data_IF_053711990606
#
_entry.id   IF_053711990606
#
_cell.length_a   1.000
_cell.length_b   1.000
_cell.length_c   1.000
_cell.angle_alpha   90.00
_cell.angle_beta   90.00
_cell.angle_gamma   90.00
#
_symmetry.space_group_name_H-M   'P 1'
#
loop_
_entity.id
_entity.type
_entity.pdbx_description
1 polymer ?
#
# COMPACT_ATOMS: atom_id res chain seq x y z
N UNK A 1 -49.01 -6.80 -25.41
CA UNK A 1 -49.62 -7.08 -26.51
C UNK A 1 -49.75 -5.32 -26.42
N UNK A 2 -49.54 -4.93 -27.79
CA UNK A 2 -50.12 -2.96 -27.24
C UNK A 2 -49.50 -2.50 -26.51
N UNK A 3 -48.97 -1.07 -26.08
CA UNK A 3 -48.69 -0.18 -27.35
C UNK A 3 -47.50 0.58 -26.39
N UNK A 4 -46.12 2.17 -26.69
CA UNK A 4 -46.41 3.02 -27.85
C UNK A 4 -45.12 3.33 -27.62
N UNK A 5 -44.21 3.21 -28.56
CA UNK A 5 -43.95 4.58 -29.16
C UNK A 5 -43.56 6.29 -29.04
N UNK A 6 -42.83 6.49 -28.75
CA UNK A 6 -42.46 8.13 -29.21
C UNK A 6 -40.53 8.62 -29.11
N UNK A 7 -40.86 9.40 -30.05
CA UNK A 7 -39.41 10.18 -30.12
C UNK A 7 -38.78 11.02 -29.14
N UNK A 8 -37.55 11.37 -29.06
CA UNK A 8 -37.26 12.98 -28.64
C UNK A 8 -35.80 12.69 -29.45
N UNK A 9 -35.46 13.59 -30.35
CA UNK A 9 -33.98 14.27 -30.37
C UNK A 9 -33.56 15.49 -30.04
N UNK A 10 -32.53 15.25 -29.25
CA UNK A 10 -31.86 17.16 -29.18
C UNK A 10 -30.00 16.43 -29.21
N UNK A 11 -29.37 17.37 -30.17
CA UNK A 11 -28.12 17.83 -30.26
C UNK A 11 -27.55 18.97 -29.08
N UNK A 12 -26.08 18.59 -28.68
CA UNK A 12 -25.12 19.67 -28.05
C UNK A 12 -25.26 20.71 -29.11
N UNK A 13 -25.18 22.01 -28.99
CA UNK A 13 -24.66 23.04 -29.79
C UNK A 13 -23.12 23.57 -29.51
N UNK A 14 -22.57 23.62 -30.67
CA UNK A 14 -20.95 24.38 -30.13
C UNK A 14 -21.12 26.23 -29.86
N UNK A 15 -21.02 26.56 -28.86
CA UNK A 15 -20.43 28.14 -28.94
C UNK A 15 -19.64 28.42 -27.88
N UNK A 16 -18.20 28.92 -28.17
CA UNK A 16 -17.15 29.61 -27.27
C UNK A 16 -17.42 31.06 -26.51
N UNK A 17 -16.53 30.72 -25.46
CA UNK A 17 -16.16 32.10 -24.89
C UNK A 17 -14.88 32.63 -23.78
N UNK A 18 -13.90 33.08 -24.45
CA UNK A 18 -12.92 33.00 -23.27
C UNK A 18 -13.25 34.41 -22.16
N UNK A 19 -12.52 34.00 -21.01
CA UNK A 19 -12.30 35.01 -20.15
C UNK A 19 -11.41 34.39 -19.10
N UNK A 20 -10.26 35.67 -18.61
CA UNK A 20 -9.58 35.00 -17.67
C UNK A 20 -10.16 35.15 -16.12
N UNK A 21 -9.25 34.04 -15.59
CA UNK A 21 -9.67 33.82 -13.95
C UNK A 21 -8.70 33.80 -13.36
N UNK A 22 -7.52 34.10 -13.12
CA UNK A 22 -6.55 33.94 -12.11
C UNK A 22 -6.99 34.09 -10.99
N UNK A 23 -7.20 32.89 -9.63
CA UNK A 23 -7.15 33.08 -8.18
C UNK A 23 -5.89 32.44 -7.33
N UNK A 24 -5.26 32.37 -6.89
CA UNK A 24 -4.54 31.82 -5.71
C UNK A 24 -5.37 31.53 -4.62
N UNK A 25 -4.46 30.16 -4.13
CA UNK A 25 -5.06 29.88 -2.92
C UNK A 25 -3.70 29.66 -1.87
N UNK A 26 -3.46 29.94 -0.90
CA UNK A 26 -2.43 30.26 -0.18
C UNK A 26 -1.42 29.23 0.30
N UNK A 27 -0.24 29.28 0.43
CA UNK A 27 0.68 28.04 0.48
C UNK A 27 0.85 28.16 2.13
N UNK A 28 -0.26 27.14 2.78
CA UNK A 28 0.13 26.71 4.11
C UNK A 28 -0.36 25.05 4.21
N UNK A 29 0.26 24.35 5.08
CA UNK A 29 -0.80 23.17 5.30
C UNK A 29 -0.28 22.14 4.33
N UNK A 30 0.98 22.07 4.19
CA UNK A 30 2.54 20.77 3.65
C UNK A 30 3.14 20.87 4.96
N UNK A 31 3.31 20.54 5.94
CA UNK A 31 4.89 20.42 6.92
C UNK A 31 4.24 19.66 7.98
N UNK A 32 3.85 18.43 8.14
CA UNK A 32 3.92 17.29 9.05
C UNK A 32 3.49 15.96 9.29
N UNK A 33 4.44 15.75 8.30
CA UNK A 33 4.47 13.68 8.24
C UNK A 33 5.97 13.46 7.49
N UNK A 34 7.29 14.18 8.39
CA UNK A 34 8.13 13.93 8.57
C UNK A 34 9.19 14.24 10.02
N UNK A 35 8.55 13.24 10.87
CA UNK A 35 9.63 13.34 12.08
C UNK A 35 9.69 12.31 13.41
N UNK A 36 10.35 11.34 13.13
CA UNK A 36 10.83 10.19 14.37
C UNK A 36 12.55 10.00 13.58
N UNK A 37 13.11 10.20 15.02
CA UNK A 37 14.55 10.46 14.69
C UNK A 37 15.23 9.39 14.38
N UNK A 38 16.35 9.29 14.02
CA UNK A 38 17.85 8.55 14.27
C UNK A 38 18.25 8.32 15.61
N UNK A 39 18.94 7.25 16.11
CA UNK A 39 19.16 7.31 17.68
C UNK A 39 21.10 7.26 17.09
N UNK A 40 21.66 8.41 18.14
CA UNK A 40 22.44 9.19 18.55
C UNK A 40 24.04 8.02 18.75
N UNK A 41 25.00 8.27 17.82
CA UNK A 41 26.54 8.05 17.94
C UNK A 41 27.47 8.95 18.43
N UNK A 42 28.06 9.19 19.10
CA UNK A 42 28.99 10.41 19.42
C UNK A 42 30.44 10.11 17.97
N UNK A 43 30.83 11.17 17.40
CA UNK A 43 31.69 11.08 16.76
C UNK A 43 32.87 12.39 16.58
N UNK A 44 33.76 12.54 17.19
CA UNK A 44 34.51 13.89 17.33
C UNK A 44 34.75 14.65 16.55
N UNK A 45 34.43 15.95 16.21
CA UNK A 45 34.98 16.59 15.36
C UNK A 45 36.81 17.10 15.64
N UNK A 46 37.12 16.14 14.20
CA UNK A 46 38.76 17.48 14.42
C UNK A 46 38.34 18.78 13.66
N UNK A 47 39.33 19.46 14.17
CA UNK A 47 39.24 21.18 13.39
C UNK A 47 40.38 21.14 13.15
N UNK A 48 40.28 21.78 11.69
CA UNK A 48 41.34 21.06 10.74
C UNK A 48 41.82 22.50 10.45
N UNK A 49 42.59 23.46 10.15
CA UNK A 49 42.77 24.76 9.61
C UNK A 49 43.39 25.06 7.94
N UNK A 50 42.48 26.17 8.16
CA UNK A 50 41.89 26.82 6.58
C UNK A 50 43.86 27.61 6.68
N UNK A 51 44.72 26.34 5.78
CA UNK A 51 46.12 27.13 5.33
C UNK A 51 46.31 26.21 4.16
N UNK A 52 45.37 25.56 3.28
CA UNK A 52 46.21 25.32 1.80
C UNK A 52 45.13 25.33 0.52
N UNK A 53 44.49 26.84 0.57
CA UNK A 53 43.63 26.82 -1.02
C UNK A 53 44.24 27.77 -1.73
N UNK A 54 45.60 26.88 -2.21
CA UNK A 54 46.13 27.14 -4.04
C UNK A 54 46.25 26.26 -4.63
N UNK A 55 45.96 26.05 -5.72
CA UNK A 55 46.20 25.17 -7.24
C UNK A 55 45.51 23.98 -6.35
N UNK A 56 44.29 23.60 -6.73
CA UNK A 56 43.14 22.83 -7.08
C UNK A 56 41.72 22.83 -7.61
N UNK A 57 41.11 23.85 -8.59
CA UNK A 57 39.88 24.45 -8.83
C UNK A 57 39.52 23.70 -10.31
N UNK A 58 40.14 23.41 -11.11
CA UNK A 58 40.32 23.62 -12.93
C UNK A 58 39.59 22.61 -13.41
N UNK A 59 39.89 21.33 -12.86
CA UNK A 59 39.58 19.81 -13.14
C UNK A 59 38.30 19.69 -13.04
N UNK A 60 37.27 19.71 -12.07
CA UNK A 60 36.21 19.45 -11.91
C UNK A 60 34.96 19.99 -12.88
N UNK A 61 35.06 21.48 -13.05
CA UNK A 61 34.06 21.80 -14.42
C UNK A 61 34.16 21.13 -15.69
N UNK A 62 35.15 20.49 -16.10
CA UNK A 62 35.43 19.61 -17.82
C UNK A 62 34.78 18.87 -17.59
N UNK A 63 35.78 17.82 -16.45
CA UNK A 63 35.04 16.22 -16.61
C UNK A 63 33.67 16.20 -15.88
N UNK A 64 33.04 17.07 -15.44
CA UNK A 64 31.67 16.76 -15.15
C UNK A 64 30.34 17.41 -16.50
N UNK A 65 31.24 18.17 -16.95
CA UNK A 65 30.54 18.92 -18.49
C UNK A 65 30.98 17.60 -19.58
N UNK A 66 32.50 16.70 -19.54
CA UNK A 66 32.71 15.23 -20.59
C UNK A 66 31.65 14.41 -20.19
N UNK A 67 31.24 14.31 -18.75
CA UNK A 67 30.63 13.34 -18.12
C UNK A 67 29.25 13.08 -18.71
N UNK A 68 28.60 14.56 -18.69
CA UNK A 68 26.96 14.73 -19.08
C UNK A 68 27.39 14.45 -20.55
N UNK A 69 28.24 15.15 -21.37
CA UNK A 69 28.15 14.55 -22.45
C UNK A 69 27.81 13.30 -23.27
N UNK A 70 28.96 12.46 -22.37
CA UNK A 70 28.79 11.12 -22.62
C UNK A 70 27.70 10.28 -22.41
N UNK A 71 27.12 10.95 -21.08
CA UNK A 71 25.51 10.56 -20.80
C UNK A 71 24.62 10.73 -22.46
N UNK A 72 24.26 12.15 -22.61
CA UNK A 72 23.56 12.32 -23.39
C UNK A 72 23.66 11.42 -24.61
N UNK A 73 25.04 11.20 -25.12
CA UNK A 73 25.43 10.27 -26.73
C UNK A 73 24.97 8.60 -26.49
N UNK A 74 24.93 8.55 -25.35
CA UNK A 74 24.19 6.93 -24.11
C UNK A 74 22.87 7.11 -24.79
N UNK A 75 22.08 7.99 -24.13
CA UNK A 75 20.58 8.06 -24.12
C UNK A 75 20.20 8.38 -25.40
N UNK A 76 20.70 9.30 -26.09
CA UNK A 76 20.29 9.09 -27.59
C UNK A 76 20.05 7.89 -28.10
N UNK A 77 21.54 6.99 -28.36
CA UNK A 77 21.21 5.72 -28.76
C UNK A 77 20.52 5.33 -28.02
N UNK A 78 19.43 4.75 -27.00
CA UNK A 78 18.37 4.42 -26.55
C UNK A 78 17.27 4.28 -27.01
N UNK A 79 17.08 4.75 -28.27
CA UNK A 79 15.82 4.48 -28.73
C UNK A 79 14.73 4.63 -28.25
N UNK A 80 14.51 5.96 -27.25
CA UNK A 80 13.96 6.53 -26.91
C UNK A 80 12.75 7.10 -27.74
N UNK A 81 11.48 7.58 -27.50
CA UNK A 81 10.43 8.25 -28.37
C UNK A 81 10.02 9.55 -27.69
N UNK A 82 10.35 9.95 -26.73
CA UNK A 82 9.92 11.34 -26.01
C UNK A 82 11.46 11.63 -25.07
N UNK A 83 11.48 12.80 -24.68
CA UNK A 83 12.25 13.52 -23.96
C UNK A 83 11.81 12.97 -22.36
N UNK A 84 10.58 12.86 -22.07
CA UNK A 84 10.18 12.47 -20.64
C UNK A 84 10.89 10.96 -20.50
N UNK A 85 10.37 10.36 -21.54
CA UNK A 85 10.97 9.54 -21.09
C UNK A 85 11.97 8.75 -20.83
N UNK A 86 13.11 9.85 -21.24
CA UNK A 86 14.37 9.82 -21.36
C UNK A 86 15.07 10.35 -20.12
N UNK A 87 13.91 11.32 -19.39
CA UNK A 87 14.57 12.11 -18.32
C UNK A 87 15.04 11.10 -16.92
N UNK A 88 14.29 10.10 -16.50
CA UNK A 88 14.52 9.15 -15.49
C UNK A 88 16.06 8.63 -15.86
N UNK A 89 16.58 8.17 -16.80
CA UNK A 89 17.77 7.64 -17.24
C UNK A 89 18.76 8.39 -17.05
N UNK A 90 18.99 9.82 -17.37
CA UNK A 90 20.14 10.72 -16.81
C UNK A 90 20.60 10.94 -15.49
N UNK A 91 19.66 10.53 -14.90
CA UNK A 91 19.72 10.39 -13.26
C UNK A 91 20.95 8.97 -12.51
N UNK A 92 20.91 7.89 -13.86
CA UNK A 92 21.50 6.71 -13.53
C UNK A 92 23.25 6.94 -13.50
N UNK A 93 24.02 6.15 -12.81
CA UNK A 93 25.29 6.13 -13.27
C UNK A 93 26.05 4.94 -14.50
N UNK A 94 27.03 6.13 -15.12
CA UNK A 94 27.46 5.79 -16.48
C UNK A 94 27.62 4.13 -16.71
N UNK A 95 27.82 3.25 -16.09
CA UNK A 95 28.39 1.68 -16.14
C UNK A 95 26.80 1.14 -16.19
N UNK A 96 26.19 1.93 -15.73
CA UNK A 96 24.22 1.32 -15.51
C UNK A 96 24.04 1.52 -17.12
N UNK A 97 24.09 3.13 -17.60
CA UNK A 97 23.77 3.00 -18.89
C UNK A 97 24.15 2.59 -20.02
N UNK A 98 25.78 2.15 -19.60
CA UNK A 98 26.31 1.19 -21.05
C UNK A 98 25.37 -0.23 -20.70
N UNK A 99 25.48 -0.40 -19.54
CA UNK A 99 24.72 -2.02 -19.65
C UNK A 99 23.54 -2.00 -20.15
N UNK A 100 22.67 -0.83 -19.60
CA UNK A 100 21.71 -0.84 -20.68
C UNK A 100 21.44 -1.04 -21.97
N UNK A 101 22.18 0.31 -22.79
CA UNK A 101 22.20 0.54 -24.12
C UNK A 101 22.53 -1.01 -24.83
N UNK A 102 23.74 -2.14 -24.38
CA UNK A 102 24.48 -3.22 -24.80
C UNK A 102 22.84 -4.24 -25.04
N UNK A 103 22.31 -4.15 -23.52
CA UNK A 103 21.37 -4.86 -23.79
C UNK A 103 19.70 -4.41 -24.85
N UNK A 104 19.85 -3.23 -24.98
CA UNK A 104 18.85 -2.76 -26.19
C UNK A 104 19.18 -2.88 -27.25
N UNK A 105 20.67 -2.69 -27.78
CA UNK A 105 20.97 -3.32 -29.33
C UNK A 105 21.22 -4.54 -28.95
N UNK A 106 21.12 -5.27 -28.25
CA UNK A 106 20.85 -7.24 -28.08
C UNK A 106 19.51 -7.23 -28.75
N UNK A 107 18.98 -6.76 -27.68
CA UNK A 107 16.79 -7.11 -28.16
C UNK A 107 16.91 -6.58 -29.60
N UNK A 108 17.36 -5.49 -30.22
CA UNK A 108 17.04 -4.74 -31.74
C UNK A 108 17.65 -5.76 -32.45
N UNK A 109 18.94 -6.55 -32.62
CA UNK A 109 19.83 -7.18 -33.13
C UNK A 109 18.88 -8.30 -33.40
N UNK A 110 18.04 -9.12 -32.58
CA UNK A 110 17.59 -10.16 -32.74
C UNK A 110 15.95 -9.94 -32.80
N UNK A 111 15.30 -8.95 -33.25
CA UNK A 111 14.36 -8.40 -33.67
C UNK A 111 12.87 -8.41 -32.62
N UNK A 112 13.31 -8.57 -31.22
CA UNK A 112 12.47 -8.08 -30.36
C UNK A 112 12.06 -7.28 -29.63
N UNK A 113 12.62 -6.34 -29.61
CA UNK A 113 11.69 -4.99 -29.49
C UNK A 113 13.10 -4.08 -29.55
N UNK A 114 12.90 -3.00 -30.24
CA UNK A 114 13.90 -0.94 -29.88
C UNK A 114 14.10 -0.84 -28.71
N UNK A 115 13.70 -0.91 -27.77
CA UNK A 115 13.50 -0.53 -26.51
C UNK A 115 12.48 -0.92 -25.50
N UNK A 116 12.81 -1.82 -24.21
CA UNK A 116 12.01 -2.59 -23.63
C UNK A 116 10.83 -1.89 -22.87
N UNK A 117 11.24 -0.45 -22.56
CA UNK A 117 10.31 0.12 -21.69
C UNK A 117 9.16 0.29 -22.96
N UNK A 118 8.97 0.45 -24.44
CA UNK A 118 7.65 0.57 -25.05
C UNK A 118 7.37 -1.19 -25.06
N UNK A 119 8.06 -1.53 -25.48
CA UNK A 119 7.31 -3.06 -24.78
C UNK A 119 6.93 -3.50 -24.00
N UNK A 120 7.21 -3.35 -23.21
CA UNK A 120 6.52 -3.49 -21.38
C UNK A 120 5.51 -2.40 -20.79
N UNK A 121 5.37 -1.04 -22.03
CA UNK A 121 4.07 -0.28 -22.00
C UNK A 121 3.27 -0.68 -22.80
N UNK A 122 3.50 -1.23 -24.14
CA UNK A 122 2.51 -1.32 -25.00
C UNK A 122 1.75 -2.96 -24.19
N UNK A 123 2.54 -3.94 -23.78
CA UNK A 123 1.90 -4.92 -23.43
C UNK A 123 1.02 -5.01 -21.67
N UNK A 124 1.51 -3.94 -20.86
CA UNK A 124 0.74 -3.51 -19.94
C UNK A 124 -0.64 -2.73 -20.51
N UNK A 125 -0.18 -2.18 -21.20
CA UNK A 125 -1.70 -0.86 -21.85
C UNK A 125 -1.36 0.25 -20.70
N UNK A 126 -0.09 0.78 -20.40
CA UNK A 126 0.52 1.91 -19.52
C UNK A 126 1.11 3.08 -20.60
N UNK A 127 0.90 4.21 -20.03
CA UNK A 127 1.87 5.88 -20.49
C UNK A 127 3.44 4.81 -20.14
N UNK A 128 4.09 5.15 -20.95
CA UNK A 128 5.33 4.97 -21.17
C UNK A 128 6.25 5.69 -20.13
N UNK A 129 5.96 6.97 -19.84
CA UNK A 129 6.54 8.27 -19.11
C UNK A 129 6.10 7.47 -17.72
N UNK A 130 4.71 7.06 -17.42
CA UNK A 130 4.78 6.36 -16.23
C UNK A 130 6.01 5.46 -15.83
N UNK A 131 5.78 4.07 -16.53
CA UNK A 131 6.35 3.19 -16.31
C UNK A 131 8.29 3.65 -16.63
N UNK A 132 8.40 4.86 -17.37
CA UNK A 132 10.09 4.82 -17.05
C UNK A 132 10.76 5.06 -15.95
N UNK A 133 9.91 5.96 -15.29
CA UNK A 133 10.77 6.23 -13.98
C UNK A 133 10.88 5.25 -12.74
N UNK A 134 9.89 3.71 -12.98
CA UNK A 134 9.82 2.79 -12.28
C UNK A 134 10.91 1.92 -12.95
N UNK A 135 10.95 1.58 -14.28
CA UNK A 135 12.45 1.00 -14.85
C UNK A 135 14.05 1.49 -14.66
N UNK A 136 13.93 2.81 -14.29
CA UNK A 136 15.27 3.33 -14.34
C UNK A 136 15.96 3.32 -12.69
N UNK A 137 14.61 2.95 -11.94
CA UNK A 137 14.72 2.98 -10.47
C UNK A 137 15.19 0.67 -10.54
N UNK A 138 14.36 0.52 -11.39
CA UNK A 138 14.71 -0.93 -11.40
C UNK A 138 15.54 -1.91 -12.81
N UNK A 139 16.56 -1.61 -12.59
CA UNK A 139 17.69 -1.69 -13.79
C UNK A 139 17.78 -3.09 -14.02
N UNK A 140 17.57 -4.19 -13.21
CA UNK A 140 17.60 -5.52 -13.39
C UNK A 140 16.80 -6.00 -14.11
N UNK A 141 15.73 -5.23 -14.43
CA UNK A 141 15.13 -5.88 -15.76
C UNK A 141 15.87 -5.85 -16.99
N UNK A 142 16.97 -5.09 -17.42
CA UNK A 142 17.87 -5.22 -18.43
C UNK A 142 18.68 -6.11 -18.46
N UNK A 143 18.81 -6.84 -16.53
CA UNK A 143 19.58 -8.28 -16.88
C UNK A 143 18.91 -9.51 -16.85
N UNK A 144 17.57 -9.48 -17.34
CA UNK A 144 16.83 -10.62 -17.85
C UNK A 144 17.13 -10.66 -18.87
N UNK A 145 16.63 -11.73 -19.33
CA UNK A 145 16.59 -12.37 -20.76
C UNK A 145 15.11 -12.03 -21.50
N UNK A 146 14.99 -11.57 -22.76
CA UNK A 146 13.76 -11.23 -22.96
C UNK A 146 12.93 -11.77 -23.01
N UNK A 147 12.62 -13.40 -23.26
CA UNK A 147 12.02 -14.92 -23.18
C UNK A 147 11.62 -14.52 -21.83
N UNK A 148 12.33 -14.21 -20.68
CA UNK A 148 11.83 -14.30 -19.33
C UNK A 148 10.95 -13.10 -19.06
N UNK A 149 11.30 -11.73 -19.44
CA UNK A 149 10.15 -11.19 -19.31
C UNK A 149 9.12 -11.64 -19.94
N UNK A 150 9.13 -11.79 -21.26
CA UNK A 150 7.79 -11.94 -21.91
C UNK A 150 6.76 -13.05 -21.65
N UNK A 151 7.42 -14.35 -21.07
CA UNK A 151 6.46 -15.36 -20.86
C UNK A 151 5.85 -15.00 -19.25
N UNK A 152 6.68 -13.91 -18.35
CA UNK A 152 6.60 -13.65 -17.13
C UNK A 152 5.55 -12.36 -17.25
N UNK A 153 5.32 -11.98 -18.34
CA UNK A 153 4.21 -10.75 -18.58
C UNK A 153 2.86 -11.24 -19.22
N UNK A 154 2.78 -12.45 -19.79
CA UNK A 154 1.95 -13.02 -20.62
C UNK A 154 1.21 -13.96 -19.01
N UNK A 155 1.63 -14.64 -18.52
CA UNK A 155 1.31 -15.41 -17.27
C UNK A 155 0.05 -14.33 -16.27
N UNK A 156 0.98 -13.12 -15.93
CA UNK A 156 1.00 -12.08 -15.32
C UNK A 156 -0.66 -11.13 -16.13
N UNK A 157 -0.50 -11.49 -17.22
CA UNK A 157 -1.81 -10.79 -17.99
C UNK A 157 -3.09 -11.92 -18.13
N UNK A 158 -2.77 -13.05 -18.80
CA UNK A 158 -3.37 -14.09 -18.43
C UNK A 158 -4.20 -14.60 -17.29
N UNK A 159 -3.59 -14.12 -16.17
CA UNK A 159 -3.98 -14.06 -14.75
C UNK A 159 -4.55 -13.10 -14.21
N UNK A 160 -4.75 -12.27 -15.09
CA UNK A 160 -5.82 -10.82 -14.82
C UNK A 160 -5.24 -9.92 -14.17
N UNK A 161 -4.03 -10.00 -13.30
CA UNK A 161 -3.10 -8.96 -12.35
C UNK A 161 -2.80 -8.18 -13.13
N UNK A 162 -3.90 -6.65 -12.84
CA UNK A 162 -4.19 -5.44 -13.17
C UNK A 162 -2.47 -5.10 -13.16
N UNK A 163 -2.46 -4.16 -14.65
CA UNK A 163 -0.90 -3.41 -14.93
C UNK A 163 -0.82 -2.51 -14.21
N UNK A 164 -1.59 -1.75 -13.41
CA UNK A 164 -1.25 -1.20 -11.99
C UNK A 164 -0.69 -1.39 -11.15
N UNK A 165 -0.78 -2.84 -10.65
CA UNK A 165 -0.39 -3.47 -9.45
C UNK A 165 0.88 -4.02 -10.29
N UNK A 166 1.39 -4.47 -11.14
CA UNK A 166 2.46 -4.84 -11.80
C UNK A 166 3.42 -4.02 -11.94
N UNK A 167 2.59 -2.76 -12.25
CA UNK A 167 4.00 -1.86 -12.52
C UNK A 167 4.25 -1.02 -11.06
N UNK A 168 3.58 -1.34 -10.23
CA UNK A 168 3.93 -1.30 -8.41
C UNK A 168 4.69 -2.15 -8.20
N UNK A 169 5.47 -3.24 -8.41
CA UNK A 169 5.81 -4.45 -8.06
C UNK A 169 6.82 -5.17 -8.89
N UNK A 170 7.45 -4.75 -10.25
CA UNK A 170 7.76 -5.28 -10.94
C UNK A 170 8.85 -6.24 -10.57
N UNK A 171 9.36 -6.04 -9.39
CA UNK A 171 9.92 -7.23 -8.59
C UNK A 171 10.10 -9.02 -9.07
N UNK A 172 8.14 -8.89 -9.59
CA UNK A 172 7.46 -10.12 -9.89
C UNK A 172 8.47 -11.05 -10.82
N UNK A 173 8.79 -9.94 -11.97
CA UNK A 173 9.48 -10.66 -13.01
C UNK A 173 10.66 -10.87 -12.99
N UNK A 174 11.35 -11.08 -11.68
CA UNK A 174 12.60 -12.47 -11.50
C UNK A 174 12.16 -13.76 -10.88
N UNK A 175 10.82 -13.93 -11.06
CA UNK A 175 10.04 -15.02 -10.73
C UNK A 175 10.09 -16.10 -12.23
N UNK A 176 10.14 -17.41 -12.24
CA UNK A 176 10.26 -17.88 -13.69
C UNK A 176 8.47 -17.73 -13.33
N UNK A 177 8.18 -18.10 -14.97
CA UNK A 177 7.05 -18.14 -15.48
C UNK A 177 6.12 -18.93 -14.46
N UNK A 178 6.53 -20.44 -14.57
CA UNK A 178 6.10 -21.13 -13.88
C UNK A 178 5.95 -21.05 -12.24
N UNK A 179 6.35 -20.60 -11.77
CA UNK A 179 6.72 -20.19 -10.16
C UNK A 179 5.04 -18.96 -10.21
N UNK A 180 5.08 -18.20 -11.19
CA UNK A 180 3.99 -16.87 -11.54
C UNK A 180 2.75 -17.39 -11.35
N UNK A 181 2.80 -18.51 -12.50
CA UNK A 181 1.19 -18.87 -13.04
C UNK A 181 0.88 -20.16 -11.95
N UNK A 182 1.47 -21.25 -11.23
CA UNK A 182 1.43 -22.24 -9.67
C UNK A 182 0.98 -21.35 -8.71
N UNK A 183 1.79 -20.27 -7.74
CA UNK A 183 1.02 -19.64 -7.06
C UNK A 183 0.23 -18.84 -6.95
N UNK A 184 -0.36 -18.17 -8.56
CA UNK A 184 -1.29 -17.66 -8.51
C UNK A 184 -2.64 -18.00 -8.97
N UNK A 185 -2.57 -19.33 -9.52
CA UNK A 185 -3.73 -20.74 -9.70
C UNK A 185 -3.66 -21.44 -8.62
N UNK A 186 -2.55 -21.43 -8.00
CA UNK A 186 -3.14 -21.77 -6.04
C UNK A 186 -4.17 -20.70 -5.50
N UNK A 187 -3.82 -19.40 -5.66
CA UNK A 187 -5.06 -18.67 -5.30
C UNK A 187 -6.24 -18.40 -5.72
N UNK A 188 -6.04 -18.71 -6.85
CA UNK A 188 -7.45 -18.44 -7.90
C UNK A 188 -8.05 -19.48 -7.15
N UNK A 189 -8.10 -20.45 -7.51
CA UNK A 189 -8.89 -21.93 -7.30
C UNK A 189 -9.30 -21.72 -5.68
N UNK A 190 -8.83 -21.05 -4.64
CA UNK A 190 -9.55 -21.07 -3.55
C UNK A 190 -10.94 -19.77 -3.93
N UNK A 191 -11.19 -19.27 -4.84
CA UNK A 191 -11.97 -18.21 -5.14
C UNK A 191 -11.28 -17.21 -5.12
N UNK A 192 -10.27 -16.25 -4.65
CA UNK A 192 -9.62 -15.47 -4.75
C UNK A 192 -8.85 -14.70 -5.87
N UNK A 193 -10.00 -13.80 -6.87
CA UNK A 193 -10.01 -13.38 -8.21
C UNK A 193 -8.99 -12.47 -8.25
N UNK A 194 -8.93 -11.74 -6.75
CA UNK A 194 -8.49 -10.35 -6.78
C UNK A 194 -6.52 -10.79 -6.53
N UNK A 195 -6.23 -11.09 -7.57
CA UNK A 195 -4.59 -11.89 -7.77
C UNK A 195 -3.61 -10.31 -7.67
N UNK A 196 -2.34 -10.47 -7.20
CA UNK A 196 -1.46 -8.61 -6.64
C UNK A 196 0.36 -10.22 -7.20
N UNK A 197 1.10 -9.06 -7.45
CA UNK A 197 2.33 -9.60 -7.91
C UNK A 197 3.13 -9.87 -6.63
N UNK A 198 2.27 -9.30 -5.53
CA UNK A 198 3.48 -10.19 -4.03
C UNK A 198 3.13 -11.14 -3.76
N UNK A 199 1.65 -11.81 -4.16
CA UNK A 199 1.62 -13.46 -3.65
C UNK A 199 2.47 -14.40 -3.91
N UNK A 200 3.26 -14.05 -5.25
CA UNK A 200 4.21 -14.63 -5.75
C UNK A 200 5.62 -14.35 -4.97
N UNK A 201 5.75 -13.44 -4.42
CA UNK A 201 7.16 -13.13 -4.04
C UNK A 201 7.49 -13.16 -2.54
N UNK A 202 6.03 -13.70 -1.48
CA UNK A 202 6.02 -13.63 -0.44
C UNK A 202 6.60 -14.99 0.53
N UNK A 203 6.76 -15.55 1.38
CA UNK A 203 6.61 -16.66 1.79
C UNK A 203 5.37 -17.54 1.88
N UNK A 204 5.30 -18.88 2.04
CA UNK A 204 4.25 -19.40 2.22
C UNK A 204 3.55 -19.21 3.38
N UNK A 205 4.08 -18.91 4.39
CA UNK A 205 2.92 -18.71 5.60
C UNK A 205 2.23 -17.29 5.19
N UNK A 206 3.25 -16.08 5.02
CA UNK A 206 2.34 -15.24 4.51
C UNK A 206 1.26 -15.21 3.14
N UNK A 207 1.65 -15.67 2.80
CA UNK A 207 0.64 -16.53 1.41
C UNK A 207 -0.50 -17.02 2.25
N UNK A 208 -0.46 -18.44 2.61
CA UNK A 208 -1.37 -19.41 3.60
C UNK A 208 -2.15 -18.25 4.73
N UNK A 209 -1.59 -17.46 5.34
CA UNK A 209 -2.52 -16.71 6.29
C UNK A 209 -3.29 -15.52 5.13
N UNK A 210 -2.67 -15.05 4.12
CA UNK A 210 -3.28 -14.03 3.28
C UNK A 210 -4.64 -14.94 2.74
N UNK A 211 -4.86 -16.04 2.45
CA UNK A 211 -5.31 -17.35 2.25
C UNK A 211 -6.66 -17.47 2.92
N UNK A 212 -6.02 -17.91 4.37
CA UNK A 212 -7.06 -18.29 5.53
C UNK A 212 -7.84 -17.00 5.81
N UNK A 213 -7.46 -15.63 6.16
CA UNK A 213 -7.99 -14.47 6.27
C UNK A 213 -8.98 -14.25 5.36
N UNK A 214 -8.80 -14.50 4.02
CA UNK A 214 -9.65 -14.49 2.65
C UNK A 214 -10.92 -15.38 2.80
N UNK A 215 -10.58 -16.45 2.88
CA UNK A 215 -11.74 -17.41 3.38
C UNK A 215 -12.43 -17.35 4.43
N UNK A 216 -12.27 -17.01 5.55
CA UNK A 216 -12.41 -16.62 6.41
C UNK A 216 -13.35 -15.07 6.52
N UNK A 217 -13.22 -14.00 5.84
CA UNK A 217 -13.48 -13.21 5.71
C UNK A 217 -14.95 -13.30 4.21
N UNK A 218 -14.92 -14.10 3.85
CA UNK A 218 -15.99 -14.71 2.92
C UNK A 218 -17.17 -15.73 3.66
N UNK A 219 -16.19 -16.58 4.57
CA UNK A 219 -17.46 -17.00 5.14
C UNK A 219 -18.53 -16.36 6.18
N UNK A 220 -17.80 -15.60 6.96
CA UNK A 220 -18.28 -14.33 8.24
C UNK A 220 -19.08 -13.30 7.18
N UNK A 221 -18.87 -12.53 5.78
CA UNK A 221 -19.48 -12.04 5.41
C UNK A 221 -21.21 -12.60 4.35
N UNK A 222 -20.84 -14.02 4.37
CA UNK A 222 -21.77 -14.64 2.96
C UNK A 222 -22.20 -13.98 2.06
N UNK A 223 -23.12 -13.98 1.49
CA UNK A 223 -23.93 -13.14 0.17
C UNK A 223 -24.07 -11.64 0.70
N UNK A 224 -23.86 -11.09 1.57
CA UNK A 224 -24.34 -9.70 2.14
C UNK A 224 -23.28 -8.80 1.31
N UNK A 225 -21.49 -9.75 1.38
CA UNK A 225 -20.35 -8.66 1.22
C UNK A 225 -20.23 -7.78 2.24
N UNK A 226 -20.59 -7.35 3.29
CA UNK A 226 -20.91 -6.06 3.85
C UNK A 226 -20.76 -6.22 5.52
N UNK A 227 -19.74 -5.34 6.05
CA UNK A 227 -19.30 -5.45 7.11
C UNK A 227 -19.96 -4.82 7.94
N UNK A 228 -20.90 -3.78 7.47
CA UNK A 228 -21.79 -2.66 8.50
C UNK A 228 -22.86 -3.66 8.94
N UNK A 229 -23.45 -4.70 7.55
CA UNK A 229 -24.61 -5.57 7.41
C UNK A 229 -24.28 -6.90 8.87
N UNK A 230 -23.16 -7.24 8.38
CA UNK A 230 -22.72 -8.15 9.59
C UNK A 230 -22.45 -7.55 10.90
N UNK A 231 -21.86 -6.77 11.35
CA UNK A 231 -21.63 -6.28 12.80
C UNK A 231 -23.27 -5.49 12.60
N UNK A 232 -24.39 -5.02 12.07
CA UNK A 232 -25.31 -4.68 12.10
C UNK A 232 -26.37 -6.35 12.99
N UNK A 233 -26.10 -6.92 11.95
CA UNK A 233 -26.88 -8.50 12.38
C UNK A 233 -26.44 -8.86 13.86
N UNK A 234 -25.06 -9.19 14.17
CA UNK A 234 -24.15 -9.25 15.01
C UNK A 234 -24.42 -8.91 16.25
N UNK A 235 -24.76 -7.25 16.59
CA UNK A 235 -25.18 -6.48 17.64
C UNK A 235 -26.52 -6.31 17.81
N UNK A 236 -27.52 -6.98 17.02
CA UNK A 236 -28.77 -6.38 17.41
C UNK A 236 -29.12 -5.48 16.95
N UNK A 237 -28.56 -4.27 16.07
CA UNK A 237 -28.83 -3.05 15.64
C UNK A 237 -28.91 -2.73 14.41
N UNK A 238 -29.88 -1.02 14.36
CA UNK A 238 -29.05 -1.13 12.84
C UNK A 238 -28.13 -0.86 11.93
N UNK A 239 -28.28 -0.88 10.43
CA UNK A 239 -27.17 -0.83 9.75
C UNK A 239 -26.75 1.03 9.66
N UNK A 240 -27.70 2.24 9.89
CA UNK A 240 -27.42 3.58 10.37
C UNK A 240 -26.85 3.74 11.91
N UNK A 241 -27.37 2.80 12.50
CA UNK A 241 -26.50 3.13 13.91
C UNK A 241 -24.94 2.80 13.83
N UNK A 242 -24.67 1.54 13.30
CA UNK A 242 -23.41 0.89 12.99
C UNK A 242 -22.53 2.21 12.16
N UNK A 243 -23.43 2.74 11.10
CA UNK A 243 -22.53 3.85 10.55
C UNK A 243 -22.81 5.24 11.69
N UNK A 244 -23.71 5.85 12.22
CA UNK A 244 -22.64 6.20 13.64
C UNK A 244 -21.96 6.00 14.41
N UNK A 245 -21.63 4.69 14.69
CA UNK A 245 -20.65 3.99 15.16
C UNK A 245 -19.17 4.38 14.89
N UNK A 246 -19.51 3.93 13.36
CA UNK A 246 -18.40 4.36 12.23
C UNK A 246 -17.87 5.90 12.03
N UNK A 247 -19.04 6.62 12.57
CA UNK A 247 -18.94 8.24 12.42
C UNK A 247 -17.71 8.21 13.62
N UNK A 248 -18.78 8.43 14.97
CA UNK A 248 -18.05 8.71 16.20
C UNK A 248 -16.26 7.75 16.52
N UNK A 249 -16.82 6.61 16.10
CA UNK A 249 -14.93 5.79 15.78
C UNK A 249 -14.28 5.15 14.89
N UNK A 250 -14.04 6.03 14.01
CA UNK A 250 -13.55 5.59 12.72
C UNK A 250 -12.17 4.57 12.36
N UNK A 251 -11.95 4.10 13.75
CA UNK A 251 -10.93 3.05 13.61
C UNK A 251 -12.32 1.63 13.05
N UNK A 252 -12.98 1.62 13.99
CA UNK A 252 -14.00 0.73 13.54
C UNK A 252 -14.29 0.03 12.03
N UNK A 253 -14.06 0.86 11.42
CA UNK A 253 -14.71 0.89 9.71
C UNK A 253 -13.44 0.21 9.27
N UNK A 254 -12.68 0.97 9.57
CA UNK A 254 -10.68 0.25 9.20
C UNK A 254 -10.99 -1.06 9.77
N UNK A 255 -11.60 -1.74 10.70
CA UNK A 255 -10.96 -3.29 10.98
C UNK A 255 -11.32 -4.38 9.97
N UNK A 256 -11.01 -5.27 9.88
CA UNK A 256 -11.26 -6.44 9.31
C UNK A 256 -12.47 -7.19 9.78
N UNK A 257 -13.12 -8.14 9.06
CA UNK A 257 -14.09 -8.37 10.10
C UNK A 257 -13.64 -9.82 11.10
N UNK A 258 -12.54 -10.45 10.54
CA UNK A 258 -12.39 -11.75 11.02
C UNK A 258 -11.92 -11.35 12.44
N UNK A 259 -10.94 -9.75 12.73
CA UNK A 259 -10.83 -9.66 14.22
C UNK A 259 -12.02 -8.76 15.04
N UNK A 260 -12.93 -8.69 14.04
CA UNK A 260 -14.17 -8.02 15.13
C UNK A 260 -15.16 -9.32 15.36
N UNK A 261 -15.30 -10.46 14.56
CA UNK A 261 -15.32 -12.08 15.19
C UNK A 261 -15.20 -12.65 16.16
N UNK A 262 -13.76 -12.40 15.99
CA UNK A 262 -13.08 -13.37 17.54
C UNK A 262 -12.87 -12.37 18.12
N UNK A 263 -13.08 -10.89 18.08
CA UNK A 263 -13.44 -9.98 19.38
C UNK A 263 -14.75 -9.90 20.04
N UNK A 264 -15.52 -9.99 19.32
CA UNK A 264 -17.38 -10.38 19.51
C UNK A 264 -17.36 -11.34 20.36
N UNK A 265 -17.14 -12.81 19.52
CA UNK A 265 -17.03 -14.24 20.48
C UNK A 265 -16.35 -14.50 21.86
N UNK A 266 -15.39 -13.75 21.40
CA UNK A 266 -14.34 -13.23 22.92
C UNK A 266 -15.07 -12.51 24.22
N UNK A 267 -15.84 -11.38 23.99
CA UNK A 267 -16.22 -10.76 24.77
C UNK A 267 -17.89 -11.12 25.28
N UNK A 268 -18.45 -11.80 24.18
CA UNK A 268 -19.58 -13.02 24.71
C UNK A 268 -19.01 -14.06 25.83
N UNK A 269 -18.12 -14.34 25.33
CA UNK A 269 -17.64 -15.95 26.39
C UNK A 269 -17.10 -15.26 27.53
N UNK A 270 -16.49 -13.55 27.46
CA UNK A 270 -16.08 -13.40 28.78
C UNK A 270 -17.45 -12.88 29.58
N UNK A 271 -18.51 -12.69 29.22
CA UNK A 271 -20.01 -12.86 29.64
C UNK A 271 -20.40 -11.09 29.38
N UNK A 272 -20.00 -10.64 28.65
CA UNK A 272 -20.55 -8.90 27.93
C UNK A 272 -22.08 -9.76 27.17
N UNK A 273 -23.10 -8.87 26.86
CA UNK A 273 -23.85 -8.62 26.36
C UNK A 273 -23.60 -8.24 24.96
N UNK A 274 -24.45 -8.36 23.67
CA UNK A 274 -24.43 -8.15 22.51
C UNK A 274 -24.73 -6.50 22.78
N UNK A 275 -25.78 -6.18 23.72
CA UNK A 275 -26.38 -4.39 23.63
C UNK A 275 -25.04 -3.84 24.71
N UNK A 276 -24.62 -4.56 25.40
CA UNK A 276 -23.63 -3.64 26.14
C UNK A 276 -22.52 -3.51 25.22
N UNK A 277 -22.27 -4.24 24.48
CA UNK A 277 -20.84 -4.20 23.39
C UNK A 277 -21.59 -3.20 22.10
N UNK A 278 -22.47 -3.07 21.75
CA UNK A 278 -23.37 -1.99 20.91
C UNK A 278 -23.64 -0.84 21.43
N UNK A 279 -23.84 -0.50 22.84
CA UNK A 279 -23.31 0.72 23.84
C UNK A 279 -22.39 1.17 23.86
N UNK A 280 -21.24 0.00 23.53
CA UNK A 280 -19.55 0.35 24.29
C UNK A 280 -18.90 0.20 23.20
N UNK A 281 -19.07 0.72 21.92
CA UNK A 281 -18.45 0.07 20.78
C UNK A 281 -17.03 0.39 20.26
N UNK A 282 -16.34 1.46 21.40
CA UNK A 282 -14.78 1.27 21.58
C UNK A 282 -13.98 0.20 21.58
N UNK A 283 -14.69 -0.68 22.09
CA UNK A 283 -13.91 -2.02 22.57
C UNK A 283 -13.11 -2.83 21.66
N UNK A 284 -13.93 -2.81 20.60
CA UNK A 284 -13.93 -3.86 19.69
C UNK A 284 -12.67 -2.48 18.80
N UNK A 285 -12.64 -1.46 19.40
CA UNK A 285 -11.12 -0.73 17.96
C UNK A 285 -10.25 -0.50 18.66
N UNK A 286 -10.45 -1.68 20.35
CA UNK A 286 -9.13 -1.75 20.89
C UNK A 286 -8.15 -3.25 20.19
N UNK A 287 -6.63 -3.71 21.19
CA UNK A 287 -6.55 -5.16 21.24
C UNK A 287 -7.57 -6.02 21.70
N UNK A 288 -7.61 -6.95 21.26
CA UNK A 288 -7.58 -8.10 22.58
C UNK A 288 -7.14 -8.55 23.29
N UNK A 289 -5.97 -8.81 23.31
CA UNK A 289 -4.36 -8.97 24.05
C UNK A 289 -4.86 -7.76 25.21
N UNK A 290 -4.92 -6.45 25.06
CA UNK A 290 -5.02 -5.52 25.88
C UNK A 290 -6.15 -5.92 26.67
N UNK A 291 -7.11 -5.43 26.37
CA UNK A 291 -9.00 -5.99 26.89
C UNK A 291 -8.41 -7.21 27.59
N UNK A 292 -8.66 -8.66 27.45
CA UNK A 292 -7.87 -9.47 28.44
C UNK A 292 -6.98 -9.09 29.55
N UNK A 293 -6.22 -8.92 29.09
CA UNK A 293 -5.28 -8.09 30.67
C UNK A 293 -6.05 -7.42 31.30
N UNK A 294 -6.49 -6.61 31.40
CA UNK A 294 -7.48 -5.85 31.32
C UNK A 294 -8.62 -5.97 32.31
N UNK A 295 -9.48 -7.33 31.59
CA UNK A 295 -10.50 -7.96 32.72
C UNK A 295 -9.65 -9.00 33.24
N UNK A 296 -8.18 -9.82 33.13
CA UNK A 296 -7.83 -10.27 34.12
C UNK A 296 -7.34 -9.50 35.41
N UNK A 297 -6.78 -8.35 34.93
CA UNK A 297 -6.59 -7.52 36.08
C UNK A 297 -7.83 -6.76 37.15
N UNK A 298 -8.51 -7.02 36.94
CA UNK A 298 -9.66 -6.06 37.57
C UNK A 298 -10.60 -7.53 38.00
N UNK A 299 -10.59 -8.15 37.57
CA UNK A 299 -11.04 -9.77 38.45
C UNK A 299 -10.64 -9.96 39.41
N UNK A 300 -8.64 -9.87 39.11
CA UNK A 300 -8.03 -10.22 40.84
C UNK A 300 -8.15 -9.09 41.78
N UNK A 301 -8.47 -7.73 40.83
CA UNK A 301 -8.90 -7.28 42.59
C UNK A 301 -10.34 -7.35 42.63
N UNK A 302 -11.19 -8.59 42.85
CA UNK A 302 -12.18 -8.83 43.15
C UNK A 302 -13.97 -8.54 42.57
N UNK A 303 -13.54 -7.51 41.11
CA UNK A 303 -14.32 -6.69 40.47
C UNK A 303 -15.27 -8.13 39.78
N UNK A 304 -16.29 -8.45 39.95
CA UNK A 304 -17.35 -9.37 39.15
C UNK A 304 -17.71 -8.92 38.16
N UNK A 305 -18.45 -7.69 38.24
CA UNK A 305 -19.29 -6.60 36.66
C UNK A 305 -17.92 -5.65 36.25
N UNK A 306 -17.63 -5.30 35.45
CA UNK A 306 -16.68 -4.73 34.64
C UNK A 306 -17.53 -4.00 33.50
N UNK A 307 -17.33 -2.59 33.36
CA UNK A 307 -17.68 -1.47 33.07
C UNK A 307 -16.51 -1.36 31.49
N UNK A 308 -17.16 -1.92 30.22
CA UNK A 308 -16.36 -1.83 28.88
C UNK A 308 -15.78 -0.35 28.63
N UNK A 309 -16.48 0.38 28.88
CA UNK A 309 -15.36 1.76 29.16
C UNK A 309 -14.22 2.03 29.86
N UNK A 310 -14.09 0.85 30.68
CA UNK A 310 -12.98 1.53 31.76
C UNK A 310 -11.71 0.24 30.44
N UNK A 311 -11.94 -0.83 30.08
CA UNK A 311 -11.25 -1.60 29.37
C UNK A 311 -10.75 -1.25 28.47
N UNK A 312 -11.31 0.65 28.06
CA UNK A 312 -10.97 1.09 26.51
C UNK A 312 -10.05 2.47 26.96
N UNK A 313 -9.50 2.66 28.25
CA UNK A 313 -9.06 3.93 28.98
C UNK A 313 -7.75 3.73 28.51
N UNK A 314 -7.12 4.95 29.03
CA UNK A 314 -4.97 5.47 28.44
C UNK A 314 -4.78 4.53 29.44
N UNK A 315 -3.27 4.22 29.42
CA UNK A 315 -2.56 3.17 30.35
C UNK A 315 -2.32 3.77 31.58
N UNK A 316 -2.49 5.14 31.75
CA UNK A 316 -2.55 6.34 32.59
C UNK A 316 -3.88 6.17 33.42
N UNK A 317 -5.03 6.31 33.01
CA UNK A 317 -5.91 6.40 33.92
C UNK A 317 -6.80 5.11 34.00
N UNK A 318 -6.17 4.15 33.42
CA UNK A 318 -6.45 2.57 33.83
C UNK A 318 -5.34 2.60 35.20
N UNK A 319 -4.08 2.66 35.40
CA UNK A 319 -3.52 2.61 36.26
C UNK A 319 -3.93 3.11 37.64
N UNK A 320 -4.23 4.44 37.48
CA UNK A 320 -5.54 5.01 38.53
C UNK A 320 -6.68 4.16 39.15
N UNK A 321 -7.60 3.93 37.60
CA UNK A 321 -8.79 2.74 38.13
C UNK A 321 -8.27 1.97 39.21
N UNK A 322 -7.37 0.58 38.78
CA UNK A 322 -6.65 -0.18 39.72
C UNK A 322 -6.37 0.42 41.12
N UNK A 323 -5.63 1.17 41.28
CA UNK A 323 -4.67 2.24 42.17
C UNK A 323 -5.91 2.03 43.16
N UNK A 324 -7.28 3.23 42.63
CA UNK A 324 -8.19 3.58 43.72
C UNK A 324 -9.33 1.86 43.95
N UNK A 325 -9.03 1.53 43.46
CA UNK A 325 -9.80 0.00 43.80
C UNK A 325 -8.90 -0.59 45.39
N UNK A 326 -7.95 -0.46 44.79
CA UNK A 326 -7.31 -1.75 45.84
C UNK A 326 -7.19 -0.50 46.98
N UNK A 327 -6.87 1.26 47.13
CA UNK A 327 -6.90 1.94 47.83
C UNK A 327 -8.57 1.42 48.79
N UNK A 328 -9.38 1.44 48.01
CA UNK A 328 -11.14 0.80 48.56
C UNK A 328 -10.91 -0.37 49.93
N UNK A 329 -10.21 -1.12 49.40
CA UNK A 329 -10.10 -2.35 49.46
C UNK A 329 -9.51 -2.98 50.56
N UNK A 330 -8.52 -2.04 50.86
CA UNK A 330 -7.47 -1.83 51.90
C UNK A 330 -8.14 -0.68 53.04
N UNK A 331 -9.33 -0.11 52.91
CA UNK A 331 -9.85 1.02 53.90
C UNK A 331 -11.18 -0.03 53.97
N UNK A 332 -11.68 -1.08 53.79
CA UNK A 332 -12.51 -2.23 54.43
C UNK A 332 -12.13 -3.62 55.01
N UNK A 333 -10.98 -3.01 56.00
CA UNK A 333 -10.56 -4.25 56.66
C UNK A 333 -10.07 -3.66 58.08
#
# INVERSE_FOLDING_TARGET
MVLRTVFCKLKPTYLSLYSSGFKFIPTSIIQNVLNRPPCGNFIRLPIVSIASYATRTTTKTTEKSGLNATKAKIILALNFQSAEDALPYYKLPLKTLIHVLRITKNDESKGYCKNRLYYIASRLKLPPSVLSEKLAKRTFIYGLSFDWIEKALDVLIEMNVASDRILRDLWVLKYHHETIHERLLKVKNLGIDNLYPWMVRCSEDILNRYITISTETKDILGETNSKQTYLANRLNVSVDTVQEMCYKIPALKAIRVTKVKHFLDFLESEGFDVEEIANKPRVLSASQKTVKKRLDTLRNLGLKEINLNVLCRSKKDFKKYCESIESLSDQGK
#
